data_IF_632609763364
#
_entry.id   IF_632609763364
#
_cell.length_a   1.000
_cell.length_b   1.000
_cell.length_c   1.000
_cell.angle_alpha   90.00
_cell.angle_beta   90.00
_cell.angle_gamma   90.00
#
_symmetry.space_group_name_H-M   'P 1'
#
loop_
_entity.id
_entity.type
_entity.pdbx_description
1 polymer ?
#
# COMPACT_ATOMS: atom_id res chain seq x y z
N UNK A 1 -15.19 -11.94 -14.13
CA UNK A 1 -13.65 -11.68 -13.17
C UNK A 1 -13.41 -13.28 -12.49
N UNK A 2 -12.37 -14.00 -12.70
CA UNK A 2 -12.35 -15.51 -11.40
C UNK A 2 -12.15 -14.41 -10.25
N UNK A 3 -12.91 -14.71 -8.97
CA UNK A 3 -12.59 -14.05 -8.00
C UNK A 3 -11.24 -14.74 -7.67
N UNK A 4 -10.18 -14.26 -7.44
CA UNK A 4 -8.94 -14.79 -6.32
C UNK A 4 -9.22 -15.12 -5.32
N UNK A 5 -9.42 -16.20 -5.05
CA UNK A 5 -9.91 -17.25 -3.65
C UNK A 5 -8.40 -16.88 -3.30
N UNK A 6 -7.89 -16.75 -1.66
CA UNK A 6 -6.97 -17.18 -1.23
C UNK A 6 -6.64 -17.95 -0.44
N UNK A 7 -5.63 -18.74 -0.79
CA UNK A 7 -5.09 -20.23 -0.53
C UNK A 7 -4.81 -20.17 1.03
N UNK A 8 -5.26 -21.24 1.65
CA UNK A 8 -4.55 -21.62 3.64
C UNK A 8 -2.97 -21.56 3.32
N UNK A 9 -2.76 -20.65 4.43
CA UNK A 9 -0.97 -19.88 4.86
C UNK A 9 -1.26 -18.95 4.11
N UNK A 10 -1.75 -17.96 3.38
CA UNK A 10 -1.72 -16.57 2.61
C UNK A 10 -1.39 -15.75 3.76
N UNK A 11 -0.56 -14.86 4.22
CA UNK A 11 -0.62 -14.00 5.11
C UNK A 11 -1.39 -12.57 4.42
N UNK A 12 -2.08 -12.00 5.76
CA UNK A 12 -2.72 -10.97 5.11
C UNK A 12 -2.77 -10.05 6.55
N UNK A 13 -3.11 -8.63 6.37
CA UNK A 13 -3.22 -7.51 7.21
C UNK A 13 -4.56 -7.05 7.10
N UNK A 14 -4.87 -6.78 8.25
CA UNK A 14 -6.35 -5.56 8.53
C UNK A 14 -6.03 -4.58 9.01
N UNK A 15 -6.13 -3.22 8.22
CA UNK A 15 -6.29 -1.97 8.32
C UNK A 15 -6.64 -1.75 10.00
N UNK A 16 -6.37 -1.01 10.82
CA UNK A 16 -7.28 -0.40 12.15
C UNK A 16 -8.31 0.85 11.16
N UNK A 17 -9.38 1.01 11.48
CA UNK A 17 -9.73 1.90 11.04
C UNK A 17 -9.64 3.48 11.50
N UNK A 18 -9.44 3.44 12.44
CA UNK A 18 -8.63 4.74 13.18
C UNK A 18 -6.74 4.51 13.69
N UNK A 19 -6.47 5.57 14.29
CA UNK A 19 -5.36 5.66 14.41
C UNK A 19 -4.58 5.39 16.47
N UNK A 20 -6.13 5.21 16.36
CA UNK A 20 -6.14 4.33 18.09
C UNK A 20 -5.91 2.69 18.37
N UNK A 21 -6.51 2.21 17.01
CA UNK A 21 -6.86 0.90 17.09
C UNK A 21 -5.58 0.34 16.78
N UNK A 22 -5.45 -0.91 16.73
CA UNK A 22 -4.17 -1.87 15.89
C UNK A 22 -4.43 -2.41 14.45
N UNK A 23 -3.51 -2.71 13.56
CA UNK A 23 -3.71 -3.47 12.34
C UNK A 23 -3.60 -4.93 12.99
N UNK A 24 -4.19 -5.81 11.97
CA UNK A 24 -4.32 -7.10 12.77
C UNK A 24 -3.53 -7.98 11.46
N UNK A 25 -2.49 -8.24 11.88
CA UNK A 25 -1.32 -9.17 10.67
C UNK A 25 -1.77 -10.80 11.59
N UNK A 26 -2.30 -11.50 10.19
CA UNK A 26 -2.37 -13.14 10.61
C UNK A 26 -2.36 -13.83 9.36
N UNK A 27 -3.04 -14.88 9.03
CA UNK A 27 -3.00 -16.53 8.24
C UNK A 27 -4.06 -16.95 7.58
N UNK A 28 -4.50 -16.44 6.56
CA UNK A 28 -5.22 -17.48 6.43
C UNK A 28 -5.21 -19.14 6.21
N UNK A 29 -6.16 -19.49 7.15
CA UNK A 29 -6.46 -20.97 7.47
C UNK A 29 -7.52 -21.27 6.80
N UNK A 30 -8.59 -21.02 6.65
CA UNK A 30 -9.83 -21.80 5.71
C UNK A 30 -10.62 -20.57 4.97
N UNK A 31 -11.33 -20.63 3.84
CA UNK A 31 -12.35 -20.05 3.07
C UNK A 31 -13.83 -21.11 3.22
N UNK A 32 -14.29 -19.87 3.16
CA UNK A 32 -15.67 -20.35 3.01
C UNK A 32 -17.08 -19.47 1.94
N UNK A 33 -17.74 -19.80 1.42
CA UNK A 33 -18.54 -18.89 0.77
C UNK A 33 -20.23 -18.69 1.34
N UNK A 34 -20.96 -17.38 1.79
CA UNK A 34 -22.10 -17.71 2.21
C UNK A 34 -22.66 -16.62 1.42
N UNK A 35 -24.13 -16.73 1.04
CA UNK A 35 -24.65 -15.66 0.00
C UNK A 35 -23.93 -15.33 -0.97
N UNK A 36 -23.10 -15.61 -1.25
CA UNK A 36 -22.34 -15.24 -2.83
C UNK A 36 -21.15 -14.24 -2.68
N UNK A 37 -20.78 -14.23 -0.77
CA UNK A 37 -19.35 -13.50 -0.53
C UNK A 37 -18.97 -14.95 0.04
N UNK A 38 -17.29 -14.43 0.18
CA UNK A 38 -16.48 -15.33 0.28
C UNK A 38 -15.75 -14.97 1.24
N UNK A 39 -15.63 -15.79 2.61
CA UNK A 39 -15.32 -15.37 4.12
C UNK A 39 -13.88 -16.07 4.10
N UNK A 40 -13.38 -16.07 4.99
CA UNK A 40 -11.74 -15.92 5.42
C UNK A 40 -11.52 -16.37 7.27
N UNK A 41 -11.26 -17.45 7.70
CA UNK A 41 -10.74 -17.73 8.81
C UNK A 41 -9.32 -17.31 9.05
N UNK A 42 -9.16 -16.14 9.49
CA UNK A 42 -7.34 -15.46 9.80
C UNK A 42 -6.82 -15.92 10.97
N UNK A 43 -6.28 -16.57 11.49
CA UNK A 43 -5.67 -17.07 12.38
C UNK A 43 -4.46 -15.66 12.49
N UNK A 44 -4.76 -14.77 14.14
CA UNK A 44 -3.90 -13.63 14.30
C UNK A 44 -2.51 -14.14 14.19
N UNK A 45 -1.29 -12.91 14.40
CA UNK A 45 -0.52 -13.30 15.34
C UNK A 45 -0.44 -12.56 16.45
N UNK A 46 -1.46 -12.20 16.84
CA UNK A 46 -1.02 -11.75 18.58
C UNK A 46 -1.33 -12.27 19.57
N UNK A 47 -0.23 -12.85 20.35
CA UNK A 47 0.39 -13.75 21.45
C UNK A 47 -0.50 -13.15 22.49
N UNK A 48 -0.96 -12.08 22.61
CA UNK A 48 -1.69 -11.36 24.16
C UNK A 48 -3.44 -12.31 24.22
N UNK A 49 -3.87 -12.86 22.75
CA UNK A 49 -5.05 -13.04 23.25
C UNK A 49 -5.72 -14.56 23.56
N UNK A 50 -6.48 -15.06 24.45
CA UNK A 50 -6.82 -16.39 24.34
C UNK A 50 -7.11 -16.92 23.34
N UNK A 51 -6.90 -18.41 22.72
CA UNK A 51 -7.30 -19.17 21.69
C UNK A 51 -8.49 -18.99 21.36
N UNK A 52 -9.63 -18.54 21.73
CA UNK A 52 -11.00 -18.67 21.12
C UNK A 52 -10.84 -17.42 20.86
N UNK A 53 -10.30 -16.68 20.69
CA UNK A 53 -10.50 -14.97 19.94
C UNK A 53 -9.74 -14.65 18.71
N UNK A 54 -8.15 -15.91 18.72
CA UNK A 54 -7.22 -15.84 17.46
C UNK A 54 -7.98 -16.15 15.96
N UNK A 55 -9.44 -16.65 15.80
CA UNK A 55 -9.75 -16.68 14.55
C UNK A 55 -10.85 -15.68 14.06
N UNK A 56 -10.22 -14.47 13.22
CA UNK A 56 -11.30 -13.30 13.01
C UNK A 56 -12.14 -14.05 11.59
N UNK A 57 -13.16 -14.07 11.57
CA UNK A 57 -13.69 -13.96 10.45
C UNK A 57 -14.11 -12.81 9.80
N UNK A 58 -13.51 -12.38 8.47
CA UNK A 58 -13.14 -11.63 7.35
C UNK A 58 -13.89 -11.48 6.15
N UNK A 59 -13.81 -10.82 5.50
CA UNK A 59 -15.02 -10.74 4.40
C UNK A 59 -13.67 -10.01 3.46
N UNK A 60 -13.22 -10.97 1.96
CA UNK A 60 -12.10 -10.52 1.55
C UNK A 60 -11.62 -9.55 1.10
N UNK A 61 -12.50 -8.41 1.47
CA UNK A 61 -12.25 -6.63 0.97
C UNK A 61 -11.90 -6.20 2.35
N UNK A 62 -12.07 -6.72 3.18
CA UNK A 62 -11.75 -5.79 4.33
C UNK A 62 -10.17 -6.39 5.00
N UNK A 63 -9.34 -6.92 4.52
CA UNK A 63 -7.90 -7.26 4.54
C UNK A 63 -7.23 -7.45 3.82
N UNK A 64 -5.96 -6.85 3.43
CA UNK A 64 -4.83 -7.46 2.15
C UNK A 64 -3.58 -8.07 2.42
N UNK A 65 -3.06 -8.12 1.22
CA UNK A 65 -2.10 -10.02 1.21
C UNK A 65 -0.93 -8.69 1.97
N UNK A 66 0.01 -9.26 3.02
CA UNK A 66 0.85 -8.95 3.47
C UNK A 66 2.24 -8.67 2.22
N UNK A 67 2.82 -7.46 1.89
CA UNK A 67 3.98 -7.57 0.93
C UNK A 67 4.85 -8.36 1.11
N UNK A 68 5.18 -9.49 0.45
CA UNK A 68 6.43 -10.12 0.36
C UNK A 68 7.54 -9.48 -0.60
N UNK A 69 7.53 -8.75 -1.47
CA UNK A 69 7.89 -8.15 -2.40
C UNK A 69 8.07 -6.62 -2.45
N UNK A 70 9.28 -5.87 -2.50
CA UNK A 70 9.14 -3.93 -3.09
C UNK A 70 10.00 -4.09 -4.18
N UNK A 71 9.74 -3.25 -4.83
CA UNK A 71 10.07 -2.46 -5.84
C UNK A 71 10.19 -1.25 -5.97
N UNK A 72 11.59 -1.02 -5.75
CA UNK A 72 11.48 0.73 -6.16
C UNK A 72 11.65 1.40 -7.14
N UNK A 73 10.81 1.69 -7.24
CA UNK A 73 10.65 2.61 -8.59
C UNK A 73 10.67 4.09 -8.61
N UNK A 74 11.68 4.42 -7.60
CA UNK A 74 11.86 5.94 -7.43
C UNK A 74 13.35 5.87 -7.82
N UNK A 75 13.82 7.26 -8.63
CA UNK A 75 15.13 7.30 -8.89
C UNK A 75 16.44 7.67 -7.83
N UNK A 76 15.80 7.32 -6.26
CA UNK A 76 16.80 6.82 -5.55
C UNK A 76 16.40 5.62 -4.28
N UNK A 77 17.59 5.49 -3.46
CA UNK A 77 17.79 4.19 -2.69
C UNK A 77 16.41 4.98 -1.48
N UNK A 78 15.74 3.77 -0.87
CA UNK A 78 14.83 4.41 -0.29
C UNK A 78 15.54 3.72 1.33
N UNK A 79 15.54 4.51 2.23
CA UNK A 79 16.11 4.13 3.75
C UNK A 79 14.72 3.99 4.82
N UNK A 80 14.79 3.06 5.34
CA UNK A 80 14.04 2.98 6.66
C UNK A 80 14.31 3.23 7.39
N UNK A 81 13.70 3.84 8.78
CA UNK A 81 14.32 4.15 10.12
C UNK A 81 14.63 2.90 10.88
N UNK A 82 14.05 1.85 10.31
CA UNK A 82 15.22 0.23 11.13
C UNK A 82 16.35 0.11 10.44
N UNK A 83 16.35 0.66 9.37
CA UNK A 83 17.98 0.20 8.73
C UNK A 83 18.03 -0.30 7.49
N UNK A 84 16.84 -0.73 7.20
CA UNK A 84 16.07 -1.41 5.88
C UNK A 84 16.15 -0.77 4.72
N UNK A 85 16.89 -1.28 3.36
CA UNK A 85 17.30 -0.09 2.36
C UNK A 85 16.43 -1.05 1.06
N UNK A 86 15.79 -0.29 0.21
CA UNK A 86 15.03 -0.70 -1.04
C UNK A 86 15.71 0.27 -1.79
N UNK A 87 16.76 -0.50 -2.88
CA UNK A 87 17.65 0.68 -3.60
C UNK A 87 16.56 0.34 -5.00
N UNK A 88 16.99 1.68 -5.44
CA UNK A 88 16.66 2.03 -6.43
C UNK A 88 16.54 0.89 -8.29
N UNK A 89 15.36 0.82 -8.31
CA UNK A 89 15.64 -0.57 -9.26
C UNK A 89 16.09 -0.36 -10.77
N UNK A 90 16.49 1.02 -10.90
CA UNK A 90 16.80 1.71 -12.09
C UNK A 90 15.35 1.60 -13.43
N UNK A 91 14.34 1.40 -13.18
CA UNK A 91 13.15 1.88 -13.33
C UNK A 91 12.41 3.17 -12.66
N UNK A 92 12.22 4.42 -13.36
CA UNK A 92 11.17 5.19 -12.75
C UNK A 92 9.89 5.87 -12.74
N UNK A 93 8.75 5.28 -12.22
CA UNK A 93 7.19 5.58 -12.49
C UNK A 93 7.90 7.04 -12.38
N UNK A 94 6.64 7.85 -13.19
CA UNK A 94 6.41 9.07 -13.97
C UNK A 94 5.27 9.03 -14.45
N UNK A 95 5.28 10.22 -13.95
CA UNK A 95 3.56 10.54 -14.62
C UNK A 95 3.84 12.55 -14.95
N UNK A 96 2.94 13.04 -16.25
CA UNK A 96 3.07 14.20 -16.72
C UNK A 96 2.05 14.90 -15.86
N UNK A 97 2.19 16.18 -15.57
CA UNK A 97 1.33 16.84 -15.18
C UNK A 97 1.43 18.30 -16.23
N UNK A 98 -0.21 18.42 -16.53
CA UNK A 98 -0.90 19.40 -17.51
C UNK A 98 -1.63 20.18 -16.05
N UNK A 99 -1.58 21.81 -16.44
CA UNK A 99 -2.28 22.59 -15.53
C UNK A 99 -3.11 23.44 -16.46
N UNK A 100 -4.55 23.96 -15.40
CA UNK A 100 -5.14 24.98 -16.22
C UNK A 100 -4.74 25.90 -16.08
N UNK A 101 -5.49 27.02 -16.96
CA UNK A 101 -4.94 28.61 -16.72
C UNK A 101 -5.27 28.89 -15.27
N UNK A 102 -4.68 30.23 -14.82
CA UNK A 102 -4.85 30.58 -13.08
C UNK A 102 -6.31 31.55 -13.42
N UNK A 103 -7.10 31.03 -12.76
CA UNK A 103 -8.14 31.75 -12.42
C UNK A 103 -7.92 32.39 -11.08
N UNK A 104 -7.96 33.75 -10.52
CA UNK A 104 -7.94 34.54 -9.40
C UNK A 104 -6.75 33.75 -8.44
N UNK A 105 -5.43 33.47 -9.48
CA UNK A 105 -4.45 32.76 -8.25
C UNK A 105 -4.39 31.35 -8.51
N UNK A 106 -5.66 30.85 -8.91
CA UNK A 106 -5.68 29.02 -8.80
C UNK A 106 -5.92 28.24 -9.83
N UNK A 107 -4.87 27.00 -10.22
CA UNK A 107 -4.62 26.24 -11.32
C UNK A 107 -5.11 25.05 -10.30
N UNK A 108 -6.07 24.31 -11.68
CA UNK A 108 -6.24 22.69 -11.21
C UNK A 108 -4.80 22.08 -12.11
N UNK A 109 -4.41 20.78 -11.36
CA UNK A 109 -3.83 19.89 -11.36
C UNK A 109 -4.29 18.33 -12.44
N UNK A 110 -3.89 18.49 -13.65
CA UNK A 110 -4.18 17.44 -14.19
C UNK A 110 -3.53 16.34 -14.20
N UNK A 111 -3.71 15.25 -13.80
CA UNK A 111 -2.22 14.08 -14.00
C UNK A 111 -2.75 13.11 -15.90
N UNK A 112 -1.94 13.00 -16.00
CA UNK A 112 -1.61 12.40 -17.19
C UNK A 112 -1.62 10.65 -17.14
N UNK A 113 -0.78 9.58 -17.98
CA UNK A 113 -1.00 8.08 -17.54
C UNK A 113 0.38 8.00 -17.45
N UNK A 114 0.38 6.87 -16.40
CA UNK A 114 1.50 6.66 -15.30
C UNK A 114 2.60 6.15 -16.00
N UNK A 115 3.76 6.15 -16.72
CA UNK A 115 4.86 5.94 -17.18
C UNK A 115 5.26 5.30 -17.01
N UNK A 116 6.21 3.93 -17.31
CA UNK A 116 7.06 3.02 -16.28
C UNK A 116 6.64 2.05 -15.31
N UNK A 117 5.06 1.97 -15.04
CA UNK A 117 4.40 0.99 -13.96
C UNK A 117 4.33 0.06 -14.72
N UNK A 118 5.19 -1.20 -14.08
CA UNK A 118 5.01 -2.34 -13.79
C UNK A 118 3.69 -3.18 -13.91
N UNK A 119 3.09 -3.96 -14.59
CA UNK A 119 1.46 -4.83 -14.42
C UNK A 119 2.01 -5.60 -12.79
N UNK A 120 0.51 -5.47 -12.49
CA UNK A 120 0.20 -5.62 -11.04
C UNK A 120 0.73 -7.19 -10.67
N UNK A 121 1.59 -7.78 -9.80
CA UNK A 121 1.83 -8.59 -9.14
C UNK A 121 1.38 -9.41 -7.87
N UNK A 122 1.35 -10.25 -7.41
CA UNK A 122 0.47 -10.69 -6.26
C UNK A 122 1.76 -10.86 -5.40
N UNK A 123 1.16 -9.83 -3.99
CA UNK A 123 2.30 -10.23 -3.00
C UNK A 123 3.39 -8.91 -3.43
N UNK A 124 3.69 -8.44 -4.53
CA UNK A 124 4.61 -7.23 -5.41
C UNK A 124 3.92 -6.41 -4.57
N UNK A 125 4.56 -5.10 -3.66
CA UNK A 125 4.46 -3.47 -3.74
C UNK A 125 5.18 -2.48 -4.40
N UNK A 126 4.95 -2.10 -5.21
CA UNK A 126 5.69 -0.71 -6.38
C UNK A 126 5.92 0.74 -5.31
N UNK A 127 7.22 0.82 -4.80
CA UNK A 127 7.62 2.07 -4.05
C UNK A 127 7.65 3.14 -5.41
N UNK A 128 6.64 3.76 -5.10
CA UNK A 128 6.60 5.14 -6.16
C UNK A 128 6.79 6.80 -5.73
N UNK A 129 6.70 7.34 -6.17
CA UNK A 129 6.57 9.05 -5.96
C UNK A 129 5.53 9.38 -5.29
N UNK A 130 5.09 10.51 -4.54
CA UNK A 130 4.02 10.90 -3.79
C UNK A 130 3.32 11.77 -5.09
N UNK A 131 4.10 12.12 -5.84
CA UNK A 131 3.31 12.33 -6.96
C UNK A 131 2.44 11.51 -7.94
N UNK A 132 3.39 10.40 -8.20
CA UNK A 132 2.88 9.38 -8.85
C UNK A 132 1.43 8.38 -8.47
N UNK A 133 1.46 7.94 -6.72
CA UNK A 133 0.48 8.15 -6.01
C UNK A 133 -0.91 8.77 -5.78
N UNK A 134 -0.18 10.03 -5.86
CA UNK A 134 -1.41 10.70 -5.83
C UNK A 134 -2.54 10.86 -7.40
N UNK A 135 -1.59 11.01 -8.57
CA UNK A 135 -2.42 10.61 -9.95
C UNK A 135 -2.80 9.41 -9.89
N UNK A 136 -2.24 7.90 -9.36
CA UNK A 136 -3.21 6.79 -9.05
C UNK A 136 -4.35 7.02 -8.50
N UNK A 137 -4.60 7.54 -7.31
CA UNK A 137 -5.51 8.09 -6.41
C UNK A 137 -6.67 9.05 -6.79
N UNK A 138 -6.15 9.43 -7.53
CA UNK A 138 -7.03 10.62 -8.53
C UNK A 138 -8.50 10.20 -8.71
N UNK A 139 -9.46 11.15 -8.89
CA UNK A 139 -10.79 10.45 -8.79
C UNK A 139 -11.05 10.45 -10.14
N UNK A 140 -10.09 10.58 -11.51
CA UNK A 140 -10.45 10.82 -12.87
C UNK A 140 -10.05 9.47 -13.23
N UNK A 141 -9.83 8.22 -12.61
CA UNK A 141 -8.88 7.09 -12.72
C UNK A 141 -10.02 6.19 -12.81
N UNK A 142 -10.25 5.41 -13.74
CA UNK A 142 -11.55 4.40 -13.88
C UNK A 142 -10.61 3.14 -13.05
N UNK A 143 -9.53 3.00 -13.25
CA UNK A 143 -9.05 1.86 -11.81
C UNK A 143 -7.45 2.32 -11.35
N UNK A 144 -8.05 2.10 -9.94
CA UNK A 144 -6.99 2.48 -9.09
C UNK A 144 -6.21 1.61 -8.57
N UNK A 145 -4.66 1.41 -8.56
CA UNK A 145 -3.81 0.12 -8.50
C UNK A 145 -3.60 0.33 -6.21
N UNK A 146 -3.90 -0.74 -6.04
CA UNK A 146 -4.02 -1.25 -4.53
C UNK A 146 -2.29 -1.57 -3.98
N UNK A 147 -1.25 -1.92 -4.95
CA UNK A 147 -0.17 -2.51 -4.76
C UNK A 147 0.97 -1.08 -5.28
N UNK A 148 0.56 0.15 -4.93
CA UNK A 148 1.28 1.26 -5.11
C UNK A 148 1.31 1.69 -3.78
N UNK A 149 2.75 2.08 -3.19
CA UNK A 149 2.88 2.95 -1.81
C UNK A 149 3.98 3.68 -1.69
N UNK A 150 3.77 4.85 -1.30
CA UNK A 150 5.28 5.94 -0.79
C UNK A 150 5.79 6.22 -0.03
N UNK A 151 6.94 6.72 0.40
CA UNK A 151 7.96 6.92 1.31
C UNK A 151 7.18 7.62 2.06
N UNK A 152 7.01 7.29 3.78
CA UNK A 152 5.27 8.36 4.03
C UNK A 152 6.73 9.54 4.93
N UNK A 153 7.59 10.30 3.44
CA UNK A 153 8.15 11.34 4.32
C UNK A 153 7.48 13.01 4.85
N UNK A 154 5.94 12.91 4.83
CA UNK A 154 5.28 13.56 5.80
C UNK A 154 5.25 13.19 7.14
N UNK A 155 5.27 11.88 7.69
CA UNK A 155 5.32 11.25 8.65
C UNK A 155 5.89 12.29 10.26
N UNK A 156 5.87 12.27 11.41
CA UNK A 156 6.47 12.82 12.17
C UNK A 156 7.77 12.24 12.20
N UNK A 157 7.90 10.80 12.42
CA UNK A 157 9.15 10.49 12.51
C UNK A 157 10.21 9.95 11.24
N UNK A 158 9.57 11.07 10.45
CA UNK A 158 10.86 11.13 9.34
C UNK A 158 11.66 11.96 9.88
N UNK A 159 13.28 10.79 9.22
CA UNK A 159 14.39 11.11 10.05
C UNK A 159 15.04 12.20 8.77
N UNK A 160 15.44 13.96 9.35
CA UNK A 160 16.16 14.75 8.46
C UNK A 160 16.83 15.16 8.99
N UNK A 161 18.19 15.52 8.34
CA UNK A 161 19.01 16.32 8.31
C UNK A 161 19.99 17.38 7.24
N UNK A 162 19.62 18.68 8.16
CA UNK A 162 20.06 19.65 7.33
C UNK A 162 18.71 19.99 6.05
N UNK A 163 17.71 19.88 6.08
CA UNK A 163 16.37 19.54 5.88
C UNK A 163 16.22 18.51 4.85
N UNK A 164 16.99 17.75 4.40
CA UNK A 164 17.03 16.83 3.62
C UNK A 164 16.66 15.40 3.99
N UNK A 165 15.90 14.46 3.79
CA UNK A 165 15.49 13.40 4.21
C UNK A 165 16.41 12.13 4.05
N UNK A 166 16.80 11.79 5.62
CA UNK A 166 17.59 10.68 5.48
C UNK A 166 16.77 9.07 5.67
N UNK A 167 15.83 9.12 6.35
CA UNK A 167 14.99 7.98 6.45
C UNK A 167 13.50 7.96 6.70
N UNK A 168 12.74 7.65 6.39
CA UNK A 168 11.35 7.53 6.94
C UNK A 168 10.87 6.30 7.14
N UNK A 169 9.62 5.91 8.59
CA UNK A 169 9.04 5.39 8.98
C UNK A 169 9.01 3.94 8.39
N UNK A 170 8.11 4.41 7.57
CA UNK A 170 7.56 3.12 6.32
C UNK A 170 7.28 4.06 5.25
N UNK A 171 5.74 3.51 4.82
CA UNK A 171 5.67 3.84 3.43
C UNK A 171 4.01 4.29 3.95
N UNK A 172 3.11 4.89 2.60
CA UNK A 172 2.03 5.44 2.61
C UNK A 172 1.20 5.32 1.21
N UNK A 173 -0.10 5.04 1.46
CA UNK A 173 -1.12 4.52 0.47
C UNK A 173 -2.18 5.63 0.16
#
# INVERSE_FOLDING_TARGET
MEKNILKNGTRVISFAPDSESTNILGTVTNNYEFNGTTYYNIQTDDQNKDEEDLDVQERGEDFELVPTKFINLTPHDIKLNDGTIYPASGKVARVENTFSNFCCGISKVFYGEIENLPEPEDGTYYIVSAMVLAANNSKLRCRRRGDLVSPATGHPDCVRENGFIVSVPGFVR
#
